data_IF_845960017683
#
_entry.id   IF_845960017683
#
_cell.length_a   1.000
_cell.length_b   1.000
_cell.length_c   1.000
_cell.angle_alpha   90.00
_cell.angle_beta   90.00
_cell.angle_gamma   90.00
#
_symmetry.space_group_name_H-M   'P 1'
#
loop_
_entity.id
_entity.type
_entity.pdbx_description
1 polymer ?
#
# COMPACT_ATOMS: atom_id res chain seq x y z
N UNK A 1 35.36 22.74 -12.96
CA UNK A 1 35.11 21.70 -12.97
C UNK A 1 34.56 21.30 -11.42
N UNK A 2 35.24 20.83 -9.71
CA UNK A 2 35.16 20.66 -9.09
C UNK A 2 33.92 21.73 -8.32
N UNK A 3 33.69 22.76 -8.66
CA UNK A 3 32.58 23.90 -7.94
C UNK A 3 31.50 23.54 -8.52
N UNK A 4 31.25 23.30 -10.21
CA UNK A 4 30.62 22.49 -10.68
C UNK A 4 29.42 20.84 -10.05
N UNK A 5 30.47 20.52 -10.01
CA UNK A 5 29.93 19.55 -9.06
C UNK A 5 29.85 19.21 -7.58
N UNK A 6 30.03 20.33 -7.08
CA UNK A 6 29.71 20.68 -5.25
C UNK A 6 28.35 21.05 -5.77
N UNK A 7 28.22 21.83 -6.82
CA UNK A 7 26.55 22.86 -7.04
C UNK A 7 25.41 21.58 -7.13
N UNK A 8 25.79 21.11 -7.75
CA UNK A 8 25.22 19.80 -8.69
C UNK A 8 24.67 18.66 -7.18
N UNK A 9 25.86 18.60 -6.15
CA UNK A 9 25.59 17.62 -5.19
C UNK A 9 24.58 18.50 -3.82
N UNK A 10 25.11 19.45 -3.67
CA UNK A 10 24.52 20.74 -3.03
C UNK A 10 22.96 20.56 -3.47
N UNK A 11 22.46 20.64 -4.70
CA UNK A 11 21.28 20.87 -5.26
C UNK A 11 20.44 19.22 -5.02
N UNK A 12 20.97 18.60 -5.23
CA UNK A 12 20.60 17.23 -5.11
C UNK A 12 20.47 16.87 -3.71
N UNK A 13 21.27 17.15 -2.79
CA UNK A 13 20.64 17.42 -1.22
C UNK A 13 19.33 18.38 -0.73
N UNK A 14 19.84 19.31 -1.11
CA UNK A 14 18.63 20.34 -1.03
C UNK A 14 17.55 19.58 -1.47
N UNK A 15 17.58 19.30 -2.70
CA UNK A 15 16.50 18.19 -3.38
C UNK A 15 15.99 17.16 -2.72
N UNK A 16 16.56 16.51 -1.67
CA UNK A 16 16.34 15.20 -0.90
C UNK A 16 15.13 16.00 0.53
N UNK A 17 15.78 17.39 0.81
CA UNK A 17 15.26 17.23 2.57
C UNK A 17 14.31 18.45 1.89
N UNK A 18 14.21 19.00 1.03
CA UNK A 18 13.14 20.42 0.80
C UNK A 18 12.14 19.49 -0.31
N UNK A 19 11.89 18.06 0.02
CA UNK A 19 10.69 18.16 -0.91
C UNK A 19 9.12 18.17 0.13
N UNK A 20 8.21 18.27 -0.37
CA UNK A 20 6.78 18.47 0.35
C UNK A 20 6.30 17.23 -0.17
N UNK A 21 5.34 16.43 0.78
CA UNK A 21 4.42 15.92 0.44
C UNK A 21 3.30 16.50 -0.35
N UNK A 22 2.60 15.83 -0.90
CA UNK A 22 1.46 16.19 -1.73
C UNK A 22 0.02 16.58 -0.60
N UNK A 23 -0.56 17.84 -1.06
CA UNK A 23 -2.02 18.17 -0.29
C UNK A 23 -2.97 16.66 -0.55
N UNK A 24 -3.34 15.60 0.42
CA UNK A 24 -3.81 14.49 0.29
C UNK A 24 -5.03 14.71 1.27
N UNK A 25 -5.77 15.84 1.16
CA UNK A 25 -6.69 16.12 2.40
C UNK A 25 -7.75 15.98 1.87
N UNK A 26 -7.96 15.66 0.29
CA UNK A 26 -9.04 14.91 -0.31
C UNK A 26 -9.10 13.46 -0.18
N UNK A 27 -8.39 12.98 -0.21
CA UNK A 27 -7.97 11.57 0.08
C UNK A 27 -8.70 10.94 1.55
N UNK A 28 -8.16 11.91 2.21
CA UNK A 28 -8.81 11.52 3.81
C UNK A 28 -10.36 11.82 4.60
N UNK A 29 -10.80 13.23 3.78
CA UNK A 29 -12.12 13.81 4.25
C UNK A 29 -11.88 14.12 5.44
N UNK A 30 -10.56 14.86 5.54
CA UNK A 30 -10.60 15.02 7.61
C UNK A 30 -11.06 14.26 8.80
N UNK A 31 -11.28 13.00 8.36
CA UNK A 31 -11.64 11.50 9.19
C UNK A 31 -10.50 10.58 8.97
N UNK A 32 -10.43 9.88 10.21
CA UNK A 32 -9.24 8.54 10.19
C UNK A 32 -10.16 8.12 9.38
N UNK A 33 -9.32 7.42 8.13
CA UNK A 33 -9.62 6.69 7.22
C UNK A 33 -9.04 5.16 7.19
N UNK A 34 -10.18 4.12 7.58
CA UNK A 34 -10.07 3.03 7.70
C UNK A 34 -9.75 2.07 6.95
N UNK A 35 -8.76 1.20 6.59
CA UNK A 35 -8.23 0.38 5.56
C UNK A 35 -8.61 -1.41 6.00
N UNK A 36 -9.50 -2.00 5.21
CA UNK A 36 -9.28 -3.59 5.58
C UNK A 36 -8.44 -3.96 4.96
N UNK A 37 -7.09 -4.44 5.47
CA UNK A 37 -5.65 -5.33 5.82
C UNK A 37 -6.05 -6.70 4.78
N UNK A 38 -5.51 -6.43 3.14
CA UNK A 38 -6.09 -7.28 2.37
C UNK A 38 -7.40 -8.15 2.50
N UNK A 39 -8.50 -6.38 2.79
CA UNK A 39 -10.21 -7.38 2.35
C UNK A 39 -10.59 -7.82 4.00
N UNK A 40 -11.05 -8.57 4.03
CA UNK A 40 -11.82 -9.28 5.33
C UNK A 40 -11.18 -10.73 5.45
N UNK A 41 -9.75 -10.80 5.90
CA UNK A 41 -9.12 -11.97 5.77
C UNK A 41 -8.94 -12.81 6.59
N UNK A 42 -9.92 -12.31 7.75
CA UNK A 42 -10.12 -13.01 9.06
C UNK A 42 -11.64 -14.15 8.59
N UNK A 43 -12.49 -13.94 7.58
CA UNK A 43 -13.50 -15.01 7.25
C UNK A 43 -13.19 -14.91 5.62
N UNK A 44 -12.77 -14.48 4.97
CA UNK A 44 -12.12 -15.00 3.41
C UNK A 44 -10.87 -14.85 3.31
N UNK A 45 -10.57 -15.11 2.25
CA UNK A 45 -9.64 -16.01 1.20
C UNK A 45 -8.66 -14.27 0.93
N UNK A 46 -7.43 -14.06 1.70
CA UNK A 46 -6.85 -12.72 1.81
C UNK A 46 -6.56 -12.56 0.32
N UNK A 47 -6.32 -11.29 0.29
CA UNK A 47 -5.88 -10.41 -1.51
C UNK A 47 -7.00 -11.13 -2.49
N UNK A 48 -8.29 -11.59 -2.39
CA UNK A 48 -9.16 -11.90 -3.23
C UNK A 48 -10.04 -10.85 -3.61
N UNK A 49 -11.40 -11.09 -4.59
CA UNK A 49 -12.35 -10.21 -4.60
C UNK A 49 -13.77 -10.83 -3.89
N UNK A 50 -13.54 -11.54 -3.47
CA UNK A 50 -14.54 -12.34 -2.44
C UNK A 50 -14.23 -11.65 -0.73
N UNK A 51 -13.20 -11.42 -0.62
CA UNK A 51 -12.27 -11.02 0.79
C UNK A 51 -12.46 -9.12 0.64
N UNK A 52 -12.47 -8.53 -0.60
CA UNK A 52 -12.44 -7.22 -0.52
C UNK A 52 -13.85 -6.51 -0.67
N UNK A 53 -14.84 -7.52 -1.33
CA UNK A 53 -16.37 -7.17 -1.42
C UNK A 53 -16.95 -7.46 0.16
N UNK A 54 -16.15 -8.59 0.70
CA UNK A 54 -16.95 -8.55 2.01
C UNK A 54 -16.67 -7.24 2.93
N UNK A 55 -15.12 -6.91 2.74
CA UNK A 55 -14.33 -5.80 3.19
C UNK A 55 -16.04 -4.41 2.94
N UNK A 56 -15.80 -4.11 1.85
CA UNK A 56 -16.79 -3.09 1.37
C UNK A 56 -18.32 -3.26 1.83
N UNK A 57 -18.81 -4.37 2.10
CA UNK A 57 -19.99 -4.74 2.55
C UNK A 57 -20.33 -4.36 4.17
N UNK A 58 -18.80 -4.41 4.62
CA UNK A 58 -19.53 -3.83 6.05
C UNK A 58 -19.70 -2.75 6.29
N UNK A 59 -18.72 -1.63 5.69
CA UNK A 59 -18.96 -0.10 5.15
C UNK A 59 -18.02 0.69 5.37
N UNK A 60 -16.63 -0.29 5.51
CA UNK A 60 -15.08 0.03 5.38
C UNK A 60 -14.93 1.16 4.06
N UNK A 61 -14.65 2.42 4.64
CA UNK A 61 -14.36 3.50 3.45
C UNK A 61 -12.96 2.79 2.16
N UNK A 62 -12.31 1.88 2.84
CA UNK A 62 -11.01 1.88 2.21
C UNK A 62 -10.89 0.32 2.38
N UNK A 63 -9.73 -0.51 1.43
CA UNK A 63 -8.98 -1.47 0.91
C UNK A 63 -7.77 -1.49 0.69
N UNK A 64 -6.73 -2.51 1.65
CA UNK A 64 -5.30 -2.55 1.10
C UNK A 64 -4.98 -3.62 0.33
N UNK A 65 -4.45 -3.78 -0.97
CA UNK A 65 -4.17 -4.85 -1.16
C UNK A 65 -2.80 -4.83 -1.45
N UNK A 66 -2.06 -6.30 -1.68
CA UNK A 66 -0.90 -6.56 -2.01
C UNK A 66 -0.75 -7.01 -3.32
N UNK A 67 0.21 -6.45 -4.48
CA UNK A 67 0.92 -6.61 -5.65
C UNK A 67 1.59 -7.02 -6.11
N UNK A 68 1.90 -8.34 -7.30
CA UNK A 68 2.87 -8.87 -7.71
C UNK A 68 2.25 -8.74 -9.46
N UNK A 69 3.34 -8.40 -9.96
CA UNK A 69 3.28 -8.52 -11.75
C UNK A 69 3.93 -10.01 -12.15
N UNK A 70 3.25 -10.65 -12.71
CA UNK A 70 3.30 -12.29 -13.45
C UNK A 70 4.75 -11.69 -15.02
N UNK A 71 5.14 -12.69 -15.12
CA UNK A 71 6.12 -13.14 -16.24
C UNK A 71 5.64 -12.05 -17.38
N UNK A 72 4.22 -12.04 -17.62
CA UNK A 72 3.41 -11.99 -18.80
C UNK A 72 2.79 -10.37 -18.65
N UNK A 73 3.00 -9.90 -17.43
CA UNK A 73 3.32 -8.40 -16.71
C UNK A 73 1.13 -7.96 -16.77
N UNK A 74 0.77 -9.19 -16.34
CA UNK A 74 -0.57 -9.17 -15.87
C UNK A 74 -0.13 -8.75 -14.16
N UNK A 75 -0.88 -7.77 -13.36
CA UNK A 75 -0.36 -7.40 -11.84
C UNK A 75 -2.08 -8.67 -11.10
N UNK A 76 -1.58 -9.45 -10.55
CA UNK A 76 -1.79 -10.35 -9.54
C UNK A 76 -1.98 -9.95 -8.22
N UNK A 77 -3.07 -10.24 -7.25
CA UNK A 77 -3.00 -9.88 -5.66
C UNK A 77 -3.04 -10.91 -5.00
N UNK A 78 -1.64 -10.66 -4.50
CA UNK A 78 -0.95 -11.87 -3.46
C UNK A 78 -0.09 -10.88 -2.75
N UNK A 79 0.18 -11.24 -1.50
CA UNK A 79 1.37 -11.32 -0.35
C UNK A 79 2.85 -11.49 -0.58
N UNK A 80 2.26 -12.50 -0.78
CA UNK A 80 4.24 -13.75 -0.86
C UNK A 80 3.89 -13.97 -2.44
N UNK A 81 5.51 -14.04 -2.92
CA UNK A 81 5.62 -14.21 -4.14
C UNK A 81 5.84 -15.62 -4.72
N UNK A 82 5.34 -16.77 -4.03
CA UNK A 82 5.60 -18.06 -3.71
C UNK A 82 4.23 -18.43 -3.21
N UNK A 83 3.78 -18.93 -4.61
CA UNK A 83 2.59 -20.12 -4.65
C UNK A 83 1.76 -21.00 -3.49
N UNK A 84 2.94 -21.28 -2.72
CA UNK A 84 2.59 -22.63 -1.89
C UNK A 84 1.87 -22.01 -0.60
N UNK A 85 1.99 -20.83 -0.29
CA UNK A 85 1.80 -20.42 0.86
C UNK A 85 0.36 -20.37 0.94
N UNK A 86 -0.38 -19.90 0.35
CA UNK A 86 -1.63 -19.29 0.21
C UNK A 86 -2.63 -19.77 -1.00
N UNK A 87 -2.27 -20.46 -1.85
CA UNK A 87 -2.59 -21.43 -3.63
C UNK A 87 -2.61 -22.70 -2.72
N UNK A 88 -3.43 -23.16 -3.87
CA UNK A 88 -3.05 -24.68 -4.24
C UNK A 88 -1.77 -24.90 -5.55
N UNK A 89 -1.47 -23.85 -5.75
CA UNK A 89 -0.27 -23.85 -6.66
C UNK A 89 1.44 -23.99 -6.12
N UNK A 90 2.35 -24.03 -7.25
CA UNK A 90 3.67 -24.22 -6.57
C UNK A 90 4.82 -23.29 -7.56
N UNK A 91 5.78 -22.43 -7.08
CA UNK A 91 6.69 -21.65 -7.42
C UNK A 91 6.30 -19.95 -7.33
N UNK A 92 6.93 -19.27 -8.17
CA UNK A 92 6.87 -18.12 -7.85
C UNK A 92 6.24 -17.66 -9.49
N UNK A 93 4.93 -16.26 -8.48
CA UNK A 93 4.03 -15.56 -9.37
C UNK A 93 4.87 -14.69 -10.37
N UNK A 94 5.73 -13.81 -10.26
CA UNK A 94 6.70 -13.27 -11.06
C UNK A 94 7.51 -14.06 -12.43
N UNK A 95 7.45 -15.60 -12.06
CA UNK A 95 8.25 -16.43 -13.38
C UNK A 95 6.67 -17.18 -14.08
N UNK A 96 5.72 -16.87 -13.78
CA UNK A 96 4.52 -17.46 -14.51
C UNK A 96 4.17 -16.44 -15.24
N UNK A 97 3.29 -17.59 -15.74
CA UNK A 97 2.15 -16.30 -17.06
C UNK A 97 0.89 -16.57 -16.34
N UNK A 98 0.41 -15.41 -16.35
CA UNK A 98 -1.16 -15.39 -15.92
C UNK A 98 -2.03 -16.64 -16.71
N UNK A 99 -1.50 -16.83 -17.36
CA UNK A 99 -2.59 -18.64 -17.94
C UNK A 99 -2.21 -19.55 -16.84
N UNK A 100 -1.38 -19.83 -16.49
CA UNK A 100 -0.84 -20.57 -15.50
C UNK A 100 -1.59 -20.70 -13.93
N UNK A 101 -1.99 -19.26 -13.58
CA UNK A 101 -2.59 -18.98 -12.52
C UNK A 101 -3.86 -18.69 -12.41
N UNK A 102 -4.65 -18.66 -13.58
CA UNK A 102 -6.11 -18.45 -13.66
C UNK A 102 -7.01 -19.25 -12.83
N UNK A 103 -6.83 -20.38 -12.83
CA UNK A 103 -7.33 -21.62 -12.20
C UNK A 103 -7.17 -21.87 -10.67
N UNK A 104 -6.15 -21.08 -10.48
CA UNK A 104 -5.79 -21.63 -9.17
C UNK A 104 -6.50 -20.59 -7.77
N UNK A 105 -6.60 -21.53 -6.84
CA UNK A 105 -7.53 -20.75 -5.36
C UNK A 105 -6.43 -20.59 -4.20
N UNK A 106 -7.01 -19.08 -4.10
CA UNK A 106 -6.30 -18.84 -2.73
C UNK A 106 -7.08 -19.80 -1.50
N UNK A 107 -6.51 -20.07 -0.37
CA UNK A 107 -7.19 -20.60 0.52
C UNK A 107 -6.70 -19.88 2.02
N UNK A 108 -8.26 -19.48 2.65
CA UNK A 108 -8.03 -18.85 3.73
C UNK A 108 -7.80 -19.99 4.88
N UNK A 109 -6.60 -19.81 5.71
CA UNK A 109 -5.54 -20.77 6.52
C UNK A 109 -7.10 -20.52 7.44
N UNK A 110 -7.79 -20.09 8.26
CA UNK A 110 -8.51 -19.85 9.29
C UNK A 110 -9.74 -20.71 9.22
N UNK A 111 -10.64 -21.07 7.84
CA UNK A 111 -11.41 -21.90 7.33
C UNK A 111 -11.70 -22.65 6.41
N UNK A 112 -10.61 -22.41 5.98
CA UNK A 112 -10.28 -23.87 4.36
C UNK A 112 -11.11 -23.12 3.27
N UNK A 113 -12.19 -22.07 3.53
CA UNK A 113 -12.21 -21.03 2.56
C UNK A 113 -11.76 -20.84 1.06
N UNK A 114 -12.21 -21.26 0.18
CA UNK A 114 -10.96 -21.02 -1.40
C UNK A 114 -12.10 -19.35 -2.27
N UNK A 115 -10.80 -19.63 -2.93
CA UNK A 115 -11.24 -18.09 -3.69
C UNK A 115 -10.35 -18.15 -4.85
N UNK A 116 -10.57 -17.85 -6.23
CA UNK A 116 -9.63 -17.55 -6.98
C UNK A 116 -8.66 -16.34 -6.91
N UNK A 117 -7.62 -16.82 -7.22
CA UNK A 117 -6.47 -15.51 -7.67
C UNK A 117 -6.91 -14.74 -8.27
N UNK A 118 -7.07 -13.05 -7.73
CA UNK A 118 -7.62 -12.02 -8.39
C UNK A 118 -6.31 -11.40 -9.06
N UNK A 119 -6.82 -9.98 -9.83
CA UNK A 119 -6.14 -9.49 -10.65
C UNK A 119 -6.43 -7.91 -10.04
N UNK A 120 -5.57 -6.98 -10.17
CA UNK A 120 -5.68 -5.74 -9.93
C UNK A 120 -6.81 -5.18 -10.39
N UNK A 121 -6.34 -5.42 -11.97
CA UNK A 121 -8.13 -5.02 -12.73
C UNK A 121 -9.19 -5.30 -12.45
N UNK A 122 -9.45 -6.85 -12.39
CA UNK A 122 -10.59 -7.25 -11.08
C UNK A 122 -10.83 -6.61 -10.15
N UNK A 123 -9.63 -5.74 -9.25
CA UNK A 123 -10.24 -5.55 -7.53
C UNK A 123 -10.51 -3.94 -8.36
N UNK A 124 -9.90 -3.38 -9.51
CA UNK A 124 -10.33 -1.85 -9.92
C UNK A 124 -11.70 -1.65 -10.10
N UNK A 125 -12.05 -2.74 -11.25
CA UNK A 125 -13.29 -3.12 -11.59
C UNK A 125 -14.34 -3.41 -10.59
N UNK A 126 -14.15 -3.89 -9.90
CA UNK A 126 -15.16 -4.54 -8.29
C UNK A 126 -15.17 -3.02 -7.60
N UNK A 127 -14.10 -2.50 -7.49
CA UNK A 127 -14.31 -1.56 -6.15
C UNK A 127 -15.45 -0.01 -6.77
N UNK A 128 -16.19 -0.02 -6.38
CA UNK A 128 -17.23 1.03 -7.22
C UNK A 128 -17.25 2.55 -5.96
N UNK A 129 -17.75 3.12 -6.52
CA UNK A 129 -18.13 4.14 -5.97
C UNK A 129 -16.64 5.03 -5.33
N UNK A 130 -17.38 5.29 -4.11
CA UNK A 130 -16.31 6.43 -3.17
C UNK A 130 -14.87 5.20 -2.22
N UNK A 131 -15.12 4.08 -2.39
CA UNK A 131 -13.71 3.46 -1.75
C UNK A 131 -12.77 3.99 -2.16
N UNK A 132 -11.92 3.94 -1.29
CA UNK A 132 -10.82 4.27 -1.70
C UNK A 132 -9.85 2.51 -1.66
N UNK A 133 -8.45 2.82 -2.37
CA UNK A 133 -7.29 1.75 -2.20
C UNK A 133 -6.00 2.02 -2.12
N UNK A 134 -5.39 1.51 -0.94
CA UNK A 134 -4.01 1.70 -1.06
C UNK A 134 -3.56 0.21 -1.70
N UNK A 135 -2.85 0.35 -2.73
CA UNK A 135 -1.93 -0.56 -3.42
C UNK A 135 -0.29 -1.03 -3.22
N UNK A 136 -0.46 -1.63 -2.77
CA UNK A 136 0.69 -1.99 -2.15
C UNK A 136 2.09 -3.44 -2.87
N UNK A 137 2.84 -2.18 -3.56
CA UNK A 137 3.94 -2.97 -5.06
C UNK A 137 4.89 -4.05 -3.88
N UNK A 138 5.19 -4.98 -3.99
CA UNK A 138 6.25 -5.85 -3.67
C UNK A 138 7.20 -6.05 -4.62
N UNK A 139 8.32 -5.99 -4.24
CA UNK A 139 9.53 -5.85 -5.22
C UNK A 139 10.21 -6.96 -4.40
N UNK A 140 10.56 -8.30 -5.47
CA UNK A 140 11.98 -9.18 -4.96
C UNK A 140 13.40 -8.64 -5.52
N UNK A 141 13.56 -6.82 -6.22
CA UNK A 141 14.79 -6.67 -6.14
C UNK A 141 14.50 -5.31 -6.08
N UNK A 142 15.91 -4.70 -5.32
CA UNK A 142 15.53 -3.18 -5.35
C UNK A 142 15.59 -2.57 -6.52
N UNK A 143 16.13 -2.60 -7.54
CA UNK A 143 15.35 -1.82 -8.90
C UNK A 143 14.62 -2.93 -9.74
N UNK A 144 13.79 -3.43 -9.31
CA UNK A 144 12.70 -4.27 -9.80
C UNK A 144 11.61 -2.88 -9.83
N UNK A 145 11.39 -2.19 -10.93
CA UNK A 145 10.17 -1.27 -11.27
C UNK A 145 8.92 -1.88 -12.18
N UNK A 146 8.84 -3.31 -12.47
CA UNK A 146 8.10 -3.68 -13.81
C UNK A 146 6.42 -3.64 -13.06
N UNK A 147 6.51 -3.98 -11.75
CA UNK A 147 5.24 -3.77 -10.85
C UNK A 147 4.84 -2.07 -10.98
N UNK A 148 5.84 -1.20 -10.23
CA UNK A 148 5.64 -0.01 -9.84
C UNK A 148 4.75 0.72 -11.54
N UNK A 149 5.72 0.09 -12.37
CA UNK A 149 4.99 0.57 -13.62
C UNK A 149 3.43 0.36 -14.28
N UNK A 150 3.50 -0.91 -13.91
CA UNK A 150 1.94 -1.37 -14.77
C UNK A 150 0.93 -1.15 -13.92
N UNK A 151 1.40 -0.98 -12.06
CA UNK A 151 0.04 -0.32 -11.43
C UNK A 151 -0.10 1.36 -11.51
N UNK A 152 0.72 2.42 -12.14
CA UNK A 152 1.00 3.32 -12.06
C UNK A 152 0.33 3.87 -12.96
N UNK A 153 0.75 2.74 -14.83
CA UNK A 153 -0.02 2.89 -15.94
C UNK A 153 -1.46 2.83 -15.48
N UNK A 154 -2.03 1.63 -15.01
CA UNK A 154 -3.50 1.07 -14.87
C UNK A 154 -4.14 2.08 -13.83
N UNK A 155 -3.31 3.07 -12.99
CA UNK A 155 -4.21 4.04 -12.12
C UNK A 155 -4.77 5.16 -13.16
N UNK A 156 -3.57 5.63 -13.55
CA UNK A 156 -3.96 6.74 -14.57
C UNK A 156 -4.29 6.84 -15.64
N UNK A 157 -4.54 5.28 -16.55
CA UNK A 157 -5.64 5.29 -17.67
C UNK A 157 -7.01 5.09 -16.72
N UNK A 158 -7.26 4.68 -15.91
CA UNK A 158 -8.69 4.26 -15.05
C UNK A 158 -8.86 5.98 -14.52
N UNK A 159 -8.29 6.74 -14.56
CA UNK A 159 -8.29 8.36 -13.56
C UNK A 159 -8.51 7.67 -12.39
N UNK A 160 -8.07 6.74 -11.78
CA UNK A 160 -8.34 6.80 -10.50
C UNK A 160 -7.03 7.33 -8.83
N UNK A 161 -6.43 8.17 -9.72
CA UNK A 161 -5.21 9.19 -8.39
C UNK A 161 -6.00 9.28 -7.39
N UNK A 162 -7.03 10.23 -7.71
CA UNK A 162 -7.94 10.68 -6.12
C UNK A 162 -8.32 9.75 -5.00
N UNK A 163 -8.43 8.25 -5.59
CA UNK A 163 -8.76 7.28 -4.60
C UNK A 163 -7.97 6.60 -4.69
N UNK A 164 -7.19 6.18 -4.92
CA UNK A 164 -5.69 4.96 -5.47
C UNK A 164 -4.58 5.82 -4.49
N UNK A 165 -4.01 5.22 -3.77
CA UNK A 165 -2.39 5.54 -3.20
C UNK A 165 -1.57 3.94 -3.35
N UNK A 166 0.07 4.46 -3.61
CA UNK A 166 0.63 3.10 -3.68
C UNK A 166 1.46 3.07 -2.71
N UNK A 167 1.77 1.92 -2.02
CA UNK A 167 2.88 1.71 -1.25
C UNK A 167 3.69 0.95 -1.20
N UNK A 168 4.79 0.99 -0.77
CA UNK A 168 6.18 -0.28 -0.69
C UNK A 168 7.15 0.26 0.21
N UNK A 169 7.91 -1.14 0.33
CA UNK A 169 8.78 -1.19 1.85
C UNK A 169 9.98 -0.05 1.29
N UNK A 170 10.35 -0.64 -0.40
CA UNK A 170 11.28 0.28 -1.33
C UNK A 170 11.29 1.14 -1.93
N UNK A 171 12.09 1.90 -0.76
CA UNK A 171 12.36 3.38 -1.71
C UNK A 171 12.48 4.00 -2.81
N UNK A 172 13.17 2.92 -3.26
CA UNK A 172 13.26 3.16 -4.72
C UNK A 172 12.19 2.99 -5.76
N UNK A 173 11.22 2.27 -5.25
CA UNK A 173 10.12 2.12 -5.80
C UNK A 173 9.01 3.44 -6.14
N UNK A 174 8.89 4.04 -4.76
CA UNK A 174 7.96 5.13 -4.59
C UNK A 174 9.14 6.33 -5.02
N UNK A 175 10.59 6.10 -5.24
CA UNK A 175 10.94 7.31 -6.03
C UNK A 175 10.47 7.10 -7.74
N UNK A 176 11.31 5.77 -8.00
CA UNK A 176 10.35 6.33 -9.63
C UNK A 176 9.02 6.33 -9.74
N UNK A 177 7.83 5.99 -8.50
CA UNK A 177 6.90 6.60 -8.87
C UNK A 177 6.71 8.28 -9.15
N UNK A 178 7.12 8.57 -7.89
CA UNK A 178 7.80 10.59 -7.99
C UNK A 178 8.46 11.02 -8.50
N UNK A 179 9.09 10.38 -9.42
CA UNK A 179 9.54 10.54 -11.09
C UNK A 179 8.50 10.33 -12.14
N UNK A 180 8.12 9.48 -12.46
CA UNK A 180 7.63 9.36 -14.16
C UNK A 180 6.25 9.08 -13.89
N UNK A 181 5.26 8.96 -12.58
CA UNK A 181 4.11 9.04 -12.49
C UNK A 181 3.44 10.06 -11.40
N UNK A 182 4.08 11.08 -11.61
CA UNK A 182 3.83 12.33 -10.45
C UNK A 182 2.65 12.50 -9.91
N UNK A 183 1.64 12.61 -10.73
CA UNK A 183 0.30 13.05 -10.01
C UNK A 183 -0.44 11.20 -9.00
N UNK A 184 0.37 10.25 -8.57
CA UNK A 184 -0.10 9.18 -8.14
C UNK A 184 0.28 9.58 -6.25
N UNK A 185 -0.69 9.46 -5.82
CA UNK A 185 -0.28 9.38 -4.15
C UNK A 185 0.91 8.35 -3.84
N UNK A 186 1.70 8.38 -2.58
CA UNK A 186 2.57 7.60 -2.76
C UNK A 186 2.72 7.68 -1.28
N UNK A 187 2.94 6.04 -0.61
CA UNK A 187 2.77 5.65 0.63
C UNK A 187 4.18 4.80 1.27
N UNK A 188 5.13 5.17 2.44
CA UNK A 188 6.09 4.55 2.31
C UNK A 188 5.91 3.44 3.41
N UNK A 189 6.18 2.32 3.59
CA UNK A 189 6.05 1.56 4.76
C UNK A 189 7.26 1.12 4.99
N UNK A 190 7.06 1.60 6.60
CA UNK A 190 8.36 1.56 7.96
C UNK A 190 7.83 0.55 8.64
N UNK A 191 8.93 -0.87 8.64
CA UNK A 191 8.84 -2.24 10.21
C UNK A 191 9.97 -1.77 10.73
N UNK A 192 11.07 -1.31 10.38
CA UNK A 192 12.45 -1.24 11.24
C UNK A 192 12.90 0.34 11.32
N UNK A 193 12.98 1.13 12.69
CA UNK A 193 13.46 2.24 13.07
C UNK A 193 14.85 2.74 11.54
N UNK A 194 15.39 1.89 11.47
CA UNK A 194 16.66 2.11 10.58
C UNK A 194 16.08 2.34 9.18
N UNK A 195 14.72 1.95 8.91
CA UNK A 195 14.58 2.64 7.43
C UNK A 195 13.83 3.80 7.42
N UNK A 196 13.37 4.36 8.48
CA UNK A 196 12.97 5.94 8.45
C UNK A 196 13.47 6.92 7.45
N UNK A 197 14.96 6.48 8.26
CA UNK A 197 15.97 7.76 6.97
C UNK A 197 15.95 7.44 5.34
N UNK A 198 15.51 6.52 5.00
CA UNK A 198 15.19 6.15 3.52
C UNK A 198 14.02 6.85 2.89
N UNK A 199 13.41 8.04 3.87
CA UNK A 199 12.24 8.51 3.98
C UNK A 199 12.53 9.48 2.79
N UNK A 200 13.58 10.02 2.82
CA UNK A 200 14.05 11.32 1.74
C UNK A 200 14.67 10.36 0.89
N UNK A 201 14.72 9.39 0.45
CA UNK A 201 14.63 8.94 -1.16
C UNK A 201 13.17 8.60 -1.52
N UNK A 202 12.45 8.07 -0.68
CA UNK A 202 11.45 7.80 -1.10
C UNK A 202 10.52 8.89 -1.58
N UNK A 203 10.51 10.05 -0.62
CA UNK A 203 9.63 11.21 -0.52
C UNK A 203 8.32 10.99 -0.68
N UNK A 204 7.78 10.21 0.15
CA UNK A 204 6.49 9.78 0.24
C UNK A 204 5.58 10.68 0.12
N UNK A 205 4.02 10.92 0.03
CA UNK A 205 2.79 11.73 0.58
C UNK A 205 2.56 10.94 2.14
N UNK A 206 2.79 9.75 2.35
CA UNK A 206 2.05 9.25 3.37
C UNK A 206 3.25 8.51 4.43
N UNK A 207 3.63 7.82 5.43
CA UNK A 207 4.08 7.41 6.09
C UNK A 207 2.92 6.28 6.83
N UNK A 208 3.45 4.95 6.28
CA UNK A 208 2.95 3.48 6.46
C UNK A 208 3.96 3.17 7.53
N UNK A 209 3.76 3.92 9.17
CA UNK A 209 4.95 2.92 10.24
C UNK A 209 3.73 1.43 10.64
N UNK A 210 4.82 0.32 11.46
CA UNK A 210 4.14 -0.36 11.98
C UNK A 210 3.61 0.23 13.21
N UNK A 211 2.78 -0.20 13.70
CA UNK A 211 2.06 0.08 15.06
C UNK A 211 3.05 0.78 16.17
N UNK A 212 3.72 -0.60 16.46
CA UNK A 212 5.45 -0.35 17.02
C UNK A 212 6.38 0.67 17.29
N UNK A 213 5.87 0.81 15.94
CA UNK A 213 7.18 2.37 15.78
C UNK A 213 6.35 3.73 15.88
N UNK A 214 5.51 4.04 15.82
CA UNK A 214 4.37 4.88 16.68
C UNK A 214 5.11 5.58 17.48
N UNK A 215 5.44 6.87 17.53
CA UNK A 215 5.72 7.48 18.89
C UNK A 215 5.49 9.28 18.82
N UNK A 216 5.36 9.97 20.07
CA UNK A 216 5.10 11.33 20.06
C UNK A 216 6.10 11.79 19.11
N UNK A 217 7.37 11.53 19.02
CA UNK A 217 8.55 11.94 17.65
C UNK A 217 8.42 11.70 16.78
N UNK A 218 8.07 10.09 16.03
CA UNK A 218 7.56 9.91 14.83
C UNK A 218 6.12 11.03 14.51
N UNK A 219 4.98 11.30 15.43
CA UNK A 219 3.79 11.84 14.52
C UNK A 219 4.54 13.35 14.46
N UNK A 220 5.37 13.95 15.75
CA UNK A 220 5.81 15.36 15.18
C UNK A 220 6.50 15.35 14.44
N UNK A 221 7.26 14.54 13.20
CA UNK A 221 8.20 14.44 12.78
C UNK A 221 7.21 15.13 11.27
N UNK A 222 6.28 13.18 10.93
CA UNK A 222 5.42 13.58 10.09
C UNK A 222 4.52 14.90 10.20
N UNK A 223 4.33 14.95 11.26
CA UNK A 223 3.40 16.25 10.67
C UNK A 223 4.54 17.73 10.77
N UNK A 224 5.40 18.14 11.42
CA UNK A 224 6.09 19.26 10.65
C UNK A 224 6.67 18.97 9.08
N UNK A 225 6.64 17.81 8.89
CA UNK A 225 7.15 17.54 7.17
C UNK A 225 5.99 17.66 6.88
N UNK A 226 4.82 17.66 7.06
CA UNK A 226 3.60 17.42 6.31
C UNK A 226 2.83 16.35 5.56
N UNK A 227 3.73 14.90 6.02
CA UNK A 227 2.86 13.63 6.08
C UNK A 227 2.17 12.84 6.62
N UNK A 228 0.72 12.19 5.74
CA UNK A 228 0.13 12.14 6.95
C UNK A 228 0.37 10.16 7.43
N UNK A 229 -0.30 10.27 8.20
CA UNK A 229 0.32 8.77 8.91
C UNK A 229 -0.99 7.54 8.99
N UNK A 230 -0.82 6.25 8.42
CA UNK A 230 -1.25 5.03 8.41
C UNK A 230 -0.57 4.13 8.98
N UNK A 231 -1.11 4.05 10.20
CA UNK A 231 -0.78 2.86 10.98
C UNK A 231 -0.80 0.62 10.77
N UNK A 232 -0.18 -0.11 10.41
CA UNK A 232 -0.39 -0.76 9.89
C UNK A 232 0.13 -2.27 10.86
N UNK A 233 0.34 -3.48 11.20
CA UNK A 233 -1.05 -3.70 11.06
C UNK A 233 -2.04 -3.43 12.29
N UNK A 234 -2.85 -3.06 12.74
CA UNK A 234 -3.56 -2.93 14.01
C UNK A 234 -4.85 -3.39 14.76
N UNK A 235 -4.86 -4.23 15.67
CA UNK A 235 -5.91 -5.54 16.00
C UNK A 235 -6.36 -5.80 17.31
N UNK A 236 -5.76 -4.68 17.85
CA UNK A 236 -6.16 -4.81 19.14
C UNK A 236 -7.08 -3.20 19.24
N UNK A 237 -7.98 -3.49 20.11
CA UNK A 237 -8.97 -1.79 20.80
C UNK A 237 -8.16 -1.20 21.35
N UNK A 238 -7.44 -1.54 22.25
CA UNK A 238 -6.37 -0.52 23.12
C UNK A 238 -5.70 0.66 21.87
N UNK A 239 -4.86 -0.14 20.89
CA UNK A 239 -3.90 0.26 20.19
C UNK A 239 -4.94 0.94 19.32
N UNK A 240 -5.99 0.87 18.79
CA UNK A 240 -7.00 1.53 18.20
C UNK A 240 -7.11 3.15 19.08
N UNK A 241 -7.84 2.25 20.04
CA UNK A 241 -7.90 3.76 21.09
C UNK A 241 -6.79 4.78 21.17
N UNK A 242 -6.07 3.98 21.42
CA UNK A 242 -5.09 5.55 21.64
C UNK A 242 -3.76 6.24 20.29
N UNK A 243 -4.36 5.38 19.06
CA UNK A 243 -4.05 5.94 18.02
C UNK A 243 -5.29 6.78 17.38
N UNK A 244 -6.29 6.27 17.71
CA UNK A 244 -7.58 7.71 17.20
C UNK A 244 -7.23 9.15 18.22
N UNK A 245 -6.60 8.69 19.49
CA UNK A 245 -6.39 9.84 20.50
C UNK A 245 -4.91 10.66 20.22
N UNK A 246 -3.86 9.44 19.09
CA UNK A 246 -2.85 10.94 18.42
C UNK A 246 -3.23 11.48 17.41
N UNK A 247 -4.46 11.18 16.55
CA UNK A 247 -4.79 11.99 15.83
C UNK A 247 -4.29 11.24 14.37
N UNK A 248 -3.80 9.96 14.21
CA UNK A 248 -3.19 9.42 13.05
C UNK A 248 -4.36 9.50 12.05
N UNK A 249 -3.87 9.63 10.50
CA UNK A 249 -4.87 9.88 9.59
C UNK A 249 -5.24 8.55 8.87
N UNK A 250 -5.07 7.53 9.15
CA UNK A 250 -5.05 6.05 9.20
C UNK A 250 -4.78 4.94 9.82
N UNK A 251 -5.87 3.72 9.53
CA UNK A 251 -5.46 2.78 10.67
C UNK A 251 -5.80 1.37 9.18
N UNK A 252 -4.96 0.88 9.49
CA UNK A 252 -4.33 -1.07 8.30
C UNK A 252 -4.79 -1.61 9.41
N UNK A 253 -6.36 -2.77 9.43
CA UNK A 253 -6.38 -3.70 10.16
C UNK A 253 -6.75 -5.04 10.26
N UNK A 254 -7.07 -6.20 10.11
CA UNK A 254 -7.16 -7.09 10.07
C UNK A 254 -9.14 -7.04 10.51
N UNK A 255 -9.55 -6.52 11.62
CA UNK A 255 -10.35 -6.43 12.90
C UNK A 255 -11.34 -5.57 12.19
N UNK A 256 -12.17 -5.84 11.49
CA UNK A 256 -13.19 -4.80 10.43
C UNK A 256 -14.64 -4.89 11.64
N UNK A 257 -14.49 -5.24 12.94
CA UNK A 257 -15.23 -5.03 13.79
C UNK A 257 -15.13 -4.08 14.14
N UNK A 258 -14.16 -3.57 15.08
CA UNK A 258 -13.63 -2.15 15.18
C UNK A 258 -13.75 -0.92 14.55
N UNK A 259 -14.63 -0.85 13.18
CA UNK A 259 -14.77 0.08 12.78
C UNK A 259 -15.87 0.74 12.98
N UNK A 260 -16.04 2.25 13.58
CA UNK A 260 -17.28 2.12 13.86
C UNK A 260 -17.45 3.42 12.87
N UNK A 261 -18.81 3.52 12.31
CA UNK A 261 -19.12 4.21 11.43
C UNK A 261 -19.32 5.93 12.18
N UNK A 262 -18.42 6.72 12.05
CA UNK A 262 -18.38 8.11 12.77
C UNK A 262 -19.34 9.32 11.67
#
# INVERSE_FOLDING_TARGET
MLYFIIIIILFAIARCFLWHPKAAKSFYNNKILWFAHRGALLSEPENTLLSFNKAIQTGLPAIEVDVISTHDNVVCCSHNFDLERQTDGQGYIHEKQHTDLKNLKVVCSLNNKTAPLATLDQVLDAIAGSTKINIEIKTSKWLDFKTARLVAKNLKERKLESRAMVSAFNPLTLCFIKIFFSSILTGYIVKKKFMIPFIYIAKPDFLHPISNLVTDRLLRFAKRKGLRVNVWTVNTKPAIDWLIQKEVDGIITDRLEFYVKC
#
